data_IF_660389628216
#
_entry.id   IF_660389628216
#
_cell.length_a   1.000
_cell.length_b   1.000
_cell.length_c   1.000
_cell.angle_alpha   90.00
_cell.angle_beta   90.00
_cell.angle_gamma   90.00
#
_symmetry.space_group_name_H-M   'P 1'
#
loop_
_entity.id
_entity.type
_entity.pdbx_description
1 polymer ?
#
# COMPACT_ATOMS: atom_id res chain seq x y z
N UNK A 1 13.68 -5.76 0.20
CA UNK A 1 14.18 -4.87 0.80
C UNK A 1 13.57 -5.97 1.94
N UNK A 2 12.92 -6.81 2.72
CA UNK A 2 12.65 -7.71 3.28
C UNK A 2 14.01 -8.89 4.07
N UNK A 3 14.71 -9.33 2.32
CA UNK A 3 16.12 -9.67 2.61
C UNK A 3 17.29 -9.18 3.15
N UNK A 4 17.15 -7.58 3.05
CA UNK A 4 18.22 -7.08 3.57
C UNK A 4 17.95 -6.71 4.89
N UNK A 5 16.69 -6.72 5.45
CA UNK A 5 16.48 -6.94 7.34
C UNK A 5 16.44 -7.55 8.06
N UNK A 6 16.36 -9.02 7.22
CA UNK A 6 16.43 -10.75 7.43
C UNK A 6 17.95 -10.47 8.08
N UNK A 7 18.57 -10.34 6.80
CA UNK A 7 20.18 -11.17 6.50
C UNK A 7 21.13 -10.08 7.29
N UNK A 8 20.35 -8.76 8.08
CA UNK A 8 21.47 -7.78 8.94
C UNK A 8 21.14 -8.24 10.46
N UNK A 9 20.07 -9.21 10.83
CA UNK A 9 19.28 -9.91 11.81
C UNK A 9 20.17 -10.98 11.97
N UNK A 10 20.72 -11.75 10.47
CA UNK A 10 21.41 -13.10 10.85
C UNK A 10 20.25 -13.98 10.78
N UNK A 11 18.97 -14.02 10.30
CA UNK A 11 18.18 -15.10 10.18
C UNK A 11 17.93 -15.80 8.96
N UNK A 12 17.29 -17.08 9.10
CA UNK A 12 17.00 -17.47 7.83
C UNK A 12 15.62 -17.03 7.13
N UNK A 13 15.31 -17.54 6.53
CA UNK A 13 13.53 -16.82 6.06
C UNK A 13 12.61 -18.59 6.65
N UNK A 14 13.39 -18.98 7.36
CA UNK A 14 12.26 -19.96 8.67
C UNK A 14 12.64 -19.25 9.58
N UNK A 15 13.68 -18.47 10.17
CA UNK A 15 13.91 -18.36 11.79
C UNK A 15 12.66 -16.63 10.95
N UNK A 16 12.46 -15.98 10.04
CA UNK A 16 11.95 -14.79 9.97
C UNK A 16 10.33 -15.28 10.01
N UNK A 17 10.07 -16.46 9.35
CA UNK A 17 8.57 -16.65 9.29
C UNK A 17 8.18 -17.39 10.57
N UNK A 18 9.23 -17.96 11.58
CA UNK A 18 8.94 -18.36 12.75
C UNK A 18 8.35 -16.45 13.84
N UNK A 19 8.89 -15.60 13.59
CA UNK A 19 9.25 -14.14 14.15
C UNK A 19 7.71 -13.91 13.81
N UNK A 20 7.23 -13.84 12.63
CA UNK A 20 5.88 -13.75 12.45
C UNK A 20 4.32 -14.14 12.80
N UNK A 21 4.90 -15.67 12.97
CA UNK A 21 3.65 -16.37 13.74
C UNK A 21 3.35 -17.16 12.47
N UNK A 22 3.86 -17.59 11.74
CA UNK A 22 3.85 -18.07 10.11
C UNK A 22 3.98 -19.59 10.71
N UNK A 23 3.14 -20.67 9.70
CA UNK A 23 3.41 -22.40 10.11
C UNK A 23 4.63 -22.24 9.14
N UNK A 24 5.25 -23.38 9.62
CA UNK A 24 7.00 -24.11 9.72
C UNK A 24 7.26 -24.24 8.31
N UNK A 25 5.93 -24.97 7.52
CA UNK A 25 6.08 -25.76 6.16
C UNK A 25 5.59 -24.74 5.06
N UNK A 26 5.00 -23.32 5.59
CA UNK A 26 4.39 -22.73 4.45
C UNK A 26 5.37 -20.97 4.72
N UNK A 27 5.52 -20.94 6.29
CA UNK A 27 6.23 -19.53 6.19
C UNK A 27 7.05 -19.36 5.29
N UNK A 28 8.16 -20.04 5.52
CA UNK A 28 9.64 -20.12 4.48
C UNK A 28 9.36 -19.61 3.01
N UNK A 29 8.25 -20.28 2.47
CA UNK A 29 8.20 -20.62 0.65
C UNK A 29 7.30 -18.94 0.69
N UNK A 30 6.44 -18.68 2.02
CA UNK A 30 5.91 -17.16 1.55
C UNK A 30 7.01 -15.68 1.57
N UNK A 31 8.23 -16.17 3.04
CA UNK A 31 9.48 -15.34 2.74
C UNK A 31 9.76 -15.08 1.73
N UNK A 32 10.32 -16.10 1.01
CA UNK A 32 10.98 -16.60 -0.02
C UNK A 32 10.03 -16.03 -1.25
N UNK A 33 9.00 -15.72 -1.63
CA UNK A 33 8.06 -15.39 -2.15
C UNK A 33 8.01 -13.77 -2.44
N UNK A 34 7.96 -13.27 -1.11
CA UNK A 34 8.15 -12.01 -1.02
C UNK A 34 9.43 -11.51 -1.06
N UNK A 35 11.04 -12.06 -0.93
CA UNK A 35 11.87 -11.52 -1.30
C UNK A 35 12.65 -11.85 -2.66
N UNK A 36 11.78 -12.99 -3.37
CA UNK A 36 12.38 -13.32 -4.82
C UNK A 36 11.19 -12.69 -5.80
N UNK A 37 9.74 -12.71 -5.92
CA UNK A 37 8.41 -12.56 -6.94
C UNK A 37 8.21 -11.04 -6.57
N UNK A 38 8.79 -10.24 -6.16
CA UNK A 38 7.85 -8.69 -5.88
C UNK A 38 6.34 -8.70 -5.15
N UNK A 39 6.04 -9.87 -4.65
CA UNK A 39 4.85 -9.94 -4.06
C UNK A 39 4.59 -9.20 -2.93
N UNK A 40 3.68 -8.45 -2.84
CA UNK A 40 3.53 -7.14 -1.69
C UNK A 40 2.71 -8.28 -0.53
N UNK A 41 3.37 -8.08 0.81
CA UNK A 41 2.84 -8.72 2.35
C UNK A 41 1.41 -8.48 2.49
N UNK A 42 0.46 -8.98 2.80
CA UNK A 42 -0.73 -8.21 3.43
C UNK A 42 -0.69 -7.41 4.47
N UNK A 43 -1.44 -6.50 4.64
CA UNK A 43 -1.65 -5.61 5.79
C UNK A 43 -1.35 -5.64 7.13
N UNK A 44 -1.51 -7.00 7.38
CA UNK A 44 -1.66 -7.33 8.90
C UNK A 44 0.08 -7.79 9.29
N UNK A 45 0.94 -8.50 7.77
CA UNK A 45 2.27 -8.77 7.81
C UNK A 45 2.67 -7.89 7.69
N UNK A 46 2.72 -6.87 6.80
CA UNK A 46 3.22 -5.52 6.92
C UNK A 46 3.59 -4.52 8.13
N UNK A 47 2.28 -4.62 8.85
CA UNK A 47 2.04 -3.72 9.91
C UNK A 47 3.58 -4.93 10.90
N UNK A 48 3.41 -6.29 11.15
CA UNK A 48 4.25 -7.16 12.09
C UNK A 48 5.62 -6.98 11.57
N UNK A 49 6.10 -6.97 10.41
CA UNK A 49 7.51 -6.69 9.83
C UNK A 49 7.85 -5.01 10.24
N UNK A 50 7.05 -4.27 9.87
CA UNK A 50 7.37 -2.61 10.58
C UNK A 50 7.88 -3.12 12.19
N UNK A 51 7.65 -3.34 12.73
CA UNK A 51 7.17 -3.93 14.19
C UNK A 51 8.68 -4.54 14.52
N UNK A 52 8.58 -6.02 13.86
CA UNK A 52 9.43 -6.59 13.90
C UNK A 52 10.87 -6.25 13.91
N UNK A 53 11.08 -5.24 12.85
CA UNK A 53 12.35 -4.70 12.27
C UNK A 53 12.41 -2.89 13.01
N UNK A 54 12.19 -2.83 13.56
CA UNK A 54 11.85 -1.38 14.53
C UNK A 54 12.00 -0.27 13.64
N UNK A 55 11.01 -0.16 12.78
CA UNK A 55 10.89 0.86 11.65
C UNK A 55 9.69 1.58 11.91
N UNK A 56 10.52 3.12 11.37
CA UNK A 56 9.79 4.31 12.29
C UNK A 56 8.62 4.38 11.42
N UNK A 57 7.60 3.91 10.38
CA UNK A 57 6.74 3.51 10.04
C UNK A 57 5.59 2.35 10.12
N UNK A 58 4.53 3.05 9.81
CA UNK A 58 3.39 1.85 9.89
C UNK A 58 3.47 0.71 9.28
N UNK A 59 3.68 0.74 8.11
CA UNK A 59 4.06 -0.56 7.37
C UNK A 59 5.42 -0.17 6.83
N UNK A 60 5.71 -2.28 6.43
CA UNK A 60 6.74 -2.64 5.69
C UNK A 60 7.04 -2.00 4.04
N UNK A 61 7.37 -0.67 4.37
CA UNK A 61 7.78 0.24 2.78
C UNK A 61 6.54 -0.13 2.07
N UNK A 62 5.29 0.22 2.42
CA UNK A 62 4.16 -0.25 1.27
C UNK A 62 3.24 1.29 0.64
N UNK A 63 3.65 2.11 0.18
CA UNK A 63 3.25 3.47 0.03
C UNK A 63 1.87 3.15 -0.39
N UNK A 64 1.81 2.33 -0.98
CA UNK A 64 -0.12 1.83 -0.87
C UNK A 64 -0.73 1.68 0.15
N UNK A 65 -0.31 1.29 1.10
CA UNK A 65 -1.14 0.71 2.51
C UNK A 65 -0.96 2.30 2.94
N UNK A 66 0.24 2.94 3.18
CA UNK A 66 0.24 4.37 3.67
C UNK A 66 -1.02 5.01 2.84
N UNK A 67 -0.92 5.41 1.89
CA UNK A 67 -2.01 5.76 0.96
C UNK A 67 -3.36 5.55 1.22
N UNK A 68 -3.75 4.41 1.45
CA UNK A 68 -4.97 4.00 1.96
C UNK A 68 -5.78 4.36 3.09
N UNK A 69 -4.42 4.76 4.52
CA UNK A 69 -5.16 5.34 5.42
C UNK A 69 -5.33 6.67 5.13
N UNK A 70 -4.97 7.43 4.49
CA UNK A 70 -5.31 8.87 3.89
C UNK A 70 -6.02 9.10 2.74
N UNK A 71 -6.28 7.79 2.26
CA UNK A 71 -6.89 8.02 0.83
C UNK A 71 -8.01 8.91 0.45
N UNK A 72 -9.14 8.85 1.93
CA UNK A 72 -10.09 9.55 1.93
C UNK A 72 -10.28 10.81 1.57
N UNK A 73 -9.14 11.56 2.77
CA UNK A 73 -9.13 12.60 3.03
C UNK A 73 -8.73 13.84 1.91
N UNK A 74 -7.07 12.77 1.10
CA UNK A 74 -6.90 13.39 -0.19
C UNK A 74 -7.62 13.17 -1.08
N UNK A 75 -8.65 12.33 -1.55
CA UNK A 75 -9.18 12.07 -2.90
C UNK A 75 -10.02 13.32 -2.18
N UNK A 76 -10.75 13.93 -1.44
CA UNK A 76 -11.47 15.03 -1.16
C UNK A 76 -10.92 16.03 -1.22
N UNK A 77 -9.83 16.61 -1.09
CA UNK A 77 -9.10 17.37 -0.74
C UNK A 77 -8.78 17.84 -2.42
N UNK A 78 -8.40 16.93 -3.06
CA UNK A 78 -8.08 17.08 -4.62
C UNK A 78 -9.24 17.18 -5.24
N UNK A 79 -10.63 16.50 -5.14
CA UNK A 79 -11.26 17.00 -5.97
C UNK A 79 -12.16 18.40 -5.66
N UNK A 80 -11.65 19.04 -4.02
CA UNK A 80 -12.43 20.26 -3.98
C UNK A 80 -11.49 21.68 -4.65
N UNK A 81 -9.99 21.28 -4.55
CA UNK A 81 -8.95 22.07 -5.16
C UNK A 81 -9.26 22.28 -6.62
N UNK A 82 -9.58 21.49 -6.87
CA UNK A 82 -10.31 21.38 -8.60
C UNK A 82 -11.37 21.85 -9.18
N UNK A 83 -12.18 22.38 -8.08
CA UNK A 83 -13.60 21.95 -8.34
C UNK A 83 -14.27 21.10 -9.31
N UNK A 84 -14.09 19.52 -9.30
CA UNK A 84 -14.50 18.89 -9.09
C UNK A 84 -15.70 18.08 -8.87
N UNK A 85 -16.72 17.83 -9.77
CA UNK A 85 -17.79 17.01 -9.01
C UNK A 85 -17.28 15.37 -9.35
N UNK A 86 -17.94 15.06 -8.20
CA UNK A 86 -17.78 13.31 -8.20
C UNK A 86 -17.35 12.33 -9.20
N UNK A 87 -18.30 12.95 -10.37
CA UNK A 87 -18.46 12.44 -11.79
C UNK A 87 -17.43 12.72 -12.40
N UNK A 88 -17.05 14.15 -12.08
CA UNK A 88 -15.49 14.33 -13.20
C UNK A 88 -14.57 13.77 -12.84
N UNK A 89 -14.22 13.55 -11.14
CA UNK A 89 -13.24 13.36 -10.27
C UNK A 89 -13.32 11.42 -11.15
N UNK A 90 -14.22 10.57 -11.05
CA UNK A 90 -14.40 9.17 -11.52
C UNK A 90 -14.26 9.26 -12.82
N UNK A 91 -14.30 9.97 -13.94
CA UNK A 91 -14.47 10.10 -15.52
C UNK A 91 -12.95 10.04 -15.61
N UNK A 92 -12.31 11.05 -14.80
CA UNK A 92 -11.19 10.93 -15.06
C UNK A 92 -9.89 9.89 -14.56
N UNK A 93 -10.16 9.30 -13.76
CA UNK A 93 -9.49 8.16 -13.42
C UNK A 93 -10.37 6.52 -14.23
N UNK A 94 -11.24 6.78 -14.58
CA UNK A 94 -12.05 5.71 -15.88
C UNK A 94 -12.89 4.69 -14.37
N UNK A 95 -13.53 5.60 -13.65
CA UNK A 95 -14.18 4.34 -12.53
C UNK A 95 -15.83 5.15 -12.41
N UNK A 96 -16.24 5.01 -11.78
CA UNK A 96 -17.80 5.48 -11.84
C UNK A 96 -18.32 6.50 -10.07
N UNK A 97 -18.66 6.95 -10.28
CA UNK A 97 -19.15 8.10 -9.45
C UNK A 97 -19.54 7.22 -7.96
N UNK A 98 -19.88 5.77 -7.74
CA UNK A 98 -20.67 5.65 -6.80
C UNK A 98 -18.87 5.18 -6.70
N UNK A 99 -18.44 4.78 -7.32
CA UNK A 99 -17.03 4.22 -6.46
C UNK A 99 -15.93 5.18 -6.08
N UNK A 100 -15.78 6.54 -6.81
CA UNK A 100 -15.37 7.30 -5.91
C UNK A 100 -16.09 7.89 -4.47
N UNK A 101 -17.07 7.89 -4.49
CA UNK A 101 -18.15 8.46 -3.75
C UNK A 101 -17.79 7.08 -2.22
N UNK A 102 -17.43 6.05 -2.56
CA UNK A 102 -16.59 4.67 -1.23
C UNK A 102 -15.75 5.45 -1.17
N UNK A 103 -14.81 5.54 -2.10
CA UNK A 103 -13.23 6.23 -1.91
C UNK A 103 -13.08 6.93 -1.08
N UNK A 104 -14.09 8.27 -1.17
CA UNK A 104 -14.13 9.05 0.05
C UNK A 104 -14.84 9.09 1.20
N UNK A 105 -15.58 7.96 1.36
CA UNK A 105 -16.01 7.01 2.51
C UNK A 105 -15.35 6.25 3.37
N UNK A 106 -13.83 6.12 2.70
CA UNK A 106 -12.74 5.16 3.26
C UNK A 106 -13.36 3.45 2.89
N UNK A 107 -13.91 3.47 1.87
CA UNK A 107 -14.11 2.27 1.14
C UNK A 107 -12.68 1.78 0.30
N UNK A 108 -11.98 0.54 0.33
CA UNK A 108 -10.66 0.15 -0.13
C UNK A 108 -10.48 0.58 -1.46
N UNK A 109 -9.90 1.03 -2.01
CA UNK A 109 -9.28 1.50 -3.69
C UNK A 109 -8.11 0.04 -3.73
N UNK A 110 -8.27 -0.18 -4.56
CA UNK A 110 -7.11 -1.54 -5.08
C UNK A 110 -5.94 -0.51 -6.13
N UNK A 111 -4.76 -1.41 -5.59
CA UNK A 111 -3.64 -0.82 -6.00
C UNK A 111 -3.15 -0.91 -7.55
N UNK A 112 -4.29 -0.96 -8.28
CA UNK A 112 -4.75 -0.70 -10.11
C UNK A 112 -4.78 1.27 -9.75
N UNK A 113 -5.91 1.08 -9.15
CA UNK A 113 -6.56 2.97 -9.14
C UNK A 113 -5.65 3.64 -8.49
N UNK A 114 -4.68 3.16 -7.22
CA UNK A 114 -3.83 3.72 -6.51
C UNK A 114 -3.03 3.97 -7.61
N UNK A 115 -2.24 3.13 -8.49
CA UNK A 115 -1.46 3.41 -9.07
C UNK A 115 -1.60 4.88 -10.38
N UNK A 116 -3.12 4.71 -10.69
CA UNK A 116 -3.43 6.21 -12.01
C UNK A 116 -4.00 7.10 -10.90
N UNK A 117 -4.44 7.02 -10.02
CA UNK A 117 -3.78 8.38 -8.86
C UNK A 117 -3.04 8.94 -8.57
N UNK A 118 -2.32 8.03 -8.97
CA UNK A 118 -0.34 8.90 -8.30
C UNK A 118 0.11 9.24 -9.60
N UNK A 119 -0.48 9.16 -10.76
CA UNK A 119 0.20 9.56 -11.65
C UNK A 119 -0.47 10.57 -12.53
N UNK A 120 -1.88 11.13 -12.04
CA UNK A 120 -2.59 12.17 -12.26
C UNK A 120 -1.95 13.28 -10.92
N UNK A 121 -1.83 13.21 -9.88
CA UNK A 121 -1.15 13.84 -9.03
C UNK A 121 0.63 14.30 -9.51
N UNK A 122 1.05 13.28 -10.07
CA UNK A 122 2.24 14.03 -10.47
C UNK A 122 2.25 14.91 -11.83
N UNK A 123 1.49 14.84 -12.68
CA UNK A 123 1.05 15.61 -14.03
C UNK A 123 0.56 16.69 -13.30
N UNK A 124 -0.42 17.27 -12.44
CA UNK A 124 -0.84 18.11 -12.09
C UNK A 124 0.14 19.12 -11.30
N UNK A 125 0.96 18.65 -10.68
CA UNK A 125 2.09 19.61 -10.08
C UNK A 125 3.36 19.65 -10.98
N UNK A 126 2.94 19.86 -12.31
CA UNK A 126 4.04 19.32 -13.81
C UNK A 126 3.77 21.04 -14.05
N UNK A 127 2.90 21.47 -13.84
CA UNK A 127 1.80 22.49 -14.52
C UNK A 127 1.19 23.41 -13.59
N UNK A 128 2.04 23.64 -12.31
CA UNK A 128 1.60 24.90 -11.00
C UNK A 128 3.39 24.97 -10.71
#
# INVERSE_FOLDING_TARGET
MIKYHRLKEGWSQFDLALKLGLTSSQGRYLIKDYETRGLYPPKELSIKLAMLFKLNTKYFYDEYLEFLDVAPLVLKKLRLDNNYSKSKSASIIGTTRETWTRWEQGYPISRFYYNKLKIIQLSTKKES
#
